data_IF_319982820533
#
_entry.id   IF_319982820533
#
_cell.length_a   1.000
_cell.length_b   1.000
_cell.length_c   1.000
_cell.angle_alpha   90.00
_cell.angle_beta   90.00
_cell.angle_gamma   90.00
#
_symmetry.space_group_name_H-M   'P 1'
#
loop_
_entity.id
_entity.type
_entity.pdbx_description
1 polymer ?
#
# COMPACT_ATOMS: atom_id res chain seq x y z
N UNK A 1 -41.49 -10.18 21.03
CA UNK A 1 -40.31 -9.19 21.02
C UNK A 1 -39.14 -10.04 21.29
N UNK A 2 -39.13 -10.96 22.59
CA UNK A 2 -37.78 -11.09 23.12
C UNK A 2 -37.10 -12.03 21.58
N UNK A 3 -38.03 -13.15 20.87
CA UNK A 3 -37.70 -13.95 19.91
C UNK A 3 -37.41 -13.37 18.81
N UNK A 4 -37.44 -12.10 18.47
CA UNK A 4 -37.24 -11.62 17.41
C UNK A 4 -35.52 -11.03 17.35
N UNK A 5 -35.61 -10.61 18.91
CA UNK A 5 -34.34 -9.89 19.12
C UNK A 5 -33.21 -11.24 19.01
N UNK A 6 -33.45 -12.20 19.64
CA UNK A 6 -32.45 -13.40 19.88
C UNK A 6 -32.33 -13.52 18.46
N UNK A 7 -33.27 -13.98 17.28
CA UNK A 7 -32.88 -13.95 15.81
C UNK A 7 -31.68 -13.00 15.20
N UNK A 8 -32.01 -11.84 15.14
CA UNK A 8 -30.94 -10.73 14.48
C UNK A 8 -29.87 -10.94 15.05
N UNK A 9 -29.57 -11.63 16.34
CA UNK A 9 -28.30 -12.18 17.63
C UNK A 9 -27.51 -13.38 15.93
N UNK A 10 -28.33 -14.15 15.80
CA UNK A 10 -27.39 -15.25 14.79
C UNK A 10 -27.90 -15.23 13.47
N UNK A 11 -27.99 -13.73 13.18
CA UNK A 11 -27.75 -14.05 11.70
C UNK A 11 -26.17 -13.45 11.26
N UNK A 12 -25.71 -14.19 10.46
CA UNK A 12 -24.00 -14.46 10.27
C UNK A 12 -24.21 -13.35 9.57
N UNK A 13 -22.98 -12.44 9.69
CA UNK A 13 -22.54 -11.36 8.64
C UNK A 13 -22.18 -11.63 7.51
N UNK A 14 -23.03 -11.53 6.64
CA UNK A 14 -22.49 -12.07 5.19
C UNK A 14 -21.35 -11.58 4.34
N UNK A 15 -20.66 -10.53 5.55
CA UNK A 15 -19.73 -10.00 5.16
C UNK A 15 -18.16 -10.53 4.97
N UNK A 16 -18.46 -11.27 5.60
CA UNK A 16 -17.04 -11.98 6.27
C UNK A 16 -16.23 -13.25 5.83
N UNK A 17 -17.28 -13.95 4.90
CA UNK A 17 -16.24 -15.01 4.50
C UNK A 17 -16.10 -15.08 3.15
N UNK A 18 -16.55 -14.10 2.18
CA UNK A 18 -15.63 -13.91 1.15
C UNK A 18 -14.34 -13.93 1.40
N UNK A 19 -13.12 -14.97 0.89
CA UNK A 19 -12.01 -15.11 1.27
C UNK A 19 -11.24 -13.98 0.25
N UNK A 20 -9.28 -13.94 0.23
CA UNK A 20 -9.18 -13.05 -0.78
C UNK A 20 -9.64 -12.65 -1.33
N UNK A 21 -10.10 -10.96 -1.52
CA UNK A 21 -10.97 -10.51 -2.71
C UNK A 21 -9.85 -9.73 -3.61
N UNK A 22 -9.76 -9.76 -4.85
CA UNK A 22 -8.78 -9.10 -5.40
C UNK A 22 -9.88 -7.73 -6.75
N UNK A 23 -9.64 -6.64 -6.11
CA UNK A 23 -10.32 -5.39 -7.04
C UNK A 23 -10.18 -5.42 -8.05
N UNK A 24 -11.46 -4.87 -9.37
CA UNK A 24 -11.45 -5.10 -10.92
C UNK A 24 -10.36 -4.58 -10.97
N UNK A 25 -9.87 -4.53 -12.18
CA UNK A 25 -8.47 -4.85 -12.80
C UNK A 25 -8.03 -2.84 -13.29
N UNK A 26 -9.58 -2.42 -13.60
CA UNK A 26 -9.15 -0.58 -13.32
C UNK A 26 -8.72 0.00 -12.53
N UNK A 27 -9.12 -0.25 -10.91
CA UNK A 27 -8.76 -0.08 -9.62
C UNK A 27 -7.27 -0.70 -9.80
N UNK A 28 -7.01 -2.02 -9.61
CA UNK A 28 -5.81 -2.06 -10.03
C UNK A 28 -4.20 -1.53 -10.67
N UNK A 29 -4.81 -1.41 -11.82
CA UNK A 29 -3.90 -0.42 -13.28
C UNK A 29 -3.82 0.80 -12.46
N UNK A 30 -5.13 1.77 -11.90
CA UNK A 30 -4.61 3.26 -10.96
C UNK A 30 -3.76 3.08 -10.03
N UNK A 31 -4.38 1.46 -9.31
CA UNK A 31 -3.15 1.69 -8.14
C UNK A 31 -1.72 1.20 -8.05
N UNK A 32 -1.01 0.83 -9.08
CA UNK A 32 -0.04 0.05 -9.44
C UNK A 32 0.44 1.12 -10.34
N UNK A 33 -0.19 2.17 -10.69
CA UNK A 33 0.45 3.25 -11.83
C UNK A 33 1.86 3.72 -11.23
N UNK A 34 2.92 4.19 -11.97
CA UNK A 34 3.99 4.69 -11.11
C UNK A 34 4.64 6.19 -10.72
N UNK A 35 4.67 6.09 -9.63
CA UNK A 35 4.69 6.91 -9.39
C UNK A 35 5.71 8.14 -9.62
N UNK A 36 5.34 9.26 -9.30
CA UNK A 36 6.13 10.82 -9.93
C UNK A 36 8.00 10.27 -9.52
N UNK A 37 8.78 11.04 -9.80
CA UNK A 37 10.09 10.47 -9.58
C UNK A 37 10.03 11.91 -8.07
N UNK A 38 10.99 11.88 -7.06
CA UNK A 38 11.40 12.85 -6.40
C UNK A 38 12.49 13.27 -6.73
N UNK A 39 12.32 14.98 -6.71
CA UNK A 39 13.15 15.80 -7.47
C UNK A 39 14.17 16.87 -6.25
N UNK A 40 15.27 16.35 -6.26
CA UNK A 40 16.01 17.74 -5.54
C UNK A 40 16.95 18.15 -6.28
N UNK A 41 16.59 19.45 -6.37
CA UNK A 41 17.97 20.71 -7.13
C UNK A 41 19.27 21.28 -5.97
N UNK A 42 20.22 20.98 -6.65
CA UNK A 42 21.39 21.47 -5.68
C UNK A 42 21.38 23.10 -5.98
N UNK A 43 21.51 24.07 -4.92
CA UNK A 43 21.60 25.25 -4.68
C UNK A 43 21.77 25.66 -5.68
N UNK A 44 22.99 25.64 -6.49
CA UNK A 44 23.72 26.16 -7.48
C UNK A 44 22.95 25.70 -9.22
N UNK A 45 21.96 24.93 -9.07
CA UNK A 45 21.22 24.35 -10.10
C UNK A 45 22.32 23.70 -11.07
N UNK A 46 23.31 23.25 -11.00
CA UNK A 46 24.36 22.77 -12.02
C UNK A 46 23.77 20.84 -11.64
N UNK A 47 23.21 20.56 -10.55
CA UNK A 47 22.71 18.88 -10.37
C UNK A 47 21.10 19.15 -9.86
N UNK A 48 20.97 17.56 -10.10
CA UNK A 48 19.31 17.42 -10.46
C UNK A 48 19.26 15.83 -9.65
N UNK A 49 18.77 15.33 -8.32
CA UNK A 49 18.87 14.21 -7.97
C UNK A 49 17.59 13.79 -8.14
N UNK A 50 16.99 12.74 -8.96
CA UNK A 50 16.52 11.62 -9.26
C UNK A 50 16.06 10.82 -8.25
N UNK A 51 15.21 10.49 -7.72
CA UNK A 51 15.02 8.85 -7.00
C UNK A 51 12.93 8.49 -7.32
N UNK A 52 13.59 7.19 -7.60
CA UNK A 52 12.29 6.64 -7.31
C UNK A 52 11.73 5.96 -6.26
N UNK A 53 10.57 6.81 -5.98
CA UNK A 53 9.90 5.99 -4.60
C UNK A 53 9.45 4.26 -4.98
N UNK A 54 9.71 3.63 -3.83
CA UNK A 54 9.79 2.05 -3.86
C UNK A 54 8.45 1.77 -2.86
N UNK A 55 7.22 1.92 -2.87
CA UNK A 55 6.40 1.52 -2.44
C UNK A 55 5.63 0.10 -2.00
N UNK A 56 6.18 -1.00 -2.75
CA UNK A 56 6.14 -2.17 -2.69
C UNK A 56 7.31 -3.17 -2.80
N UNK A 57 7.88 -2.83 -1.38
CA UNK A 57 9.44 -3.76 -1.43
C UNK A 57 9.29 -5.10 -1.64
N UNK A 58 10.02 -6.25 -1.86
CA UNK A 58 10.10 -7.48 -1.77
C UNK A 58 10.16 -7.84 0.01
N UNK A 59 10.04 -8.90 0.52
CA UNK A 59 10.10 -9.07 2.05
C UNK A 59 11.67 -9.43 2.11
N UNK A 60 12.30 -9.84 1.27
CA UNK A 60 13.97 -10.05 1.27
C UNK A 60 14.87 -8.34 1.26
N UNK A 61 13.99 -7.06 0.70
CA UNK A 61 14.35 -6.23 0.62
C UNK A 61 13.89 -5.66 2.70
N UNK A 62 12.76 -6.07 2.65
CA UNK A 62 12.16 -5.53 3.72
C UNK A 62 12.85 -6.60 5.41
N UNK A 63 13.65 -7.12 4.93
CA UNK A 63 14.49 -7.81 5.74
C UNK A 63 15.65 -7.54 6.07
N UNK A 64 15.97 -6.96 4.74
CA UNK A 64 17.53 -6.17 4.97
C UNK A 64 17.82 -4.89 5.70
N UNK A 65 19.21 -5.60 5.91
CA UNK A 65 19.89 -3.75 7.27
C UNK A 65 19.55 -2.71 6.44
N UNK A 66 19.24 -1.39 6.94
CA UNK A 66 18.78 0.16 6.19
C UNK A 66 20.11 0.43 5.78
N UNK A 67 20.69 0.54 4.76
CA UNK A 67 21.37 1.71 4.58
C UNK A 67 21.84 2.74 5.39
N UNK A 68 23.34 3.08 5.50
CA UNK A 68 23.40 4.08 6.68
C UNK A 68 23.63 5.20 5.50
N UNK A 69 23.07 5.67 4.51
CA UNK A 69 22.61 6.92 3.80
C UNK A 69 21.55 7.61 3.83
N UNK A 70 21.62 8.81 4.87
CA UNK A 70 20.37 9.69 5.36
C UNK A 70 19.03 9.42 5.82
N UNK A 71 19.20 7.74 6.26
CA UNK A 71 17.63 7.24 6.75
C UNK A 71 17.21 6.61 5.65
N UNK A 72 17.48 6.81 4.34
CA UNK A 72 16.61 5.68 2.99
C UNK A 72 17.07 4.46 3.25
N UNK A 73 16.26 3.87 2.84
CA UNK A 73 16.18 1.92 2.87
C UNK A 73 16.66 1.83 1.37
#
# INVERSE_FOLDING_TARGET
MLVAMVAIIYMPAAAQDAGWQTPPEEIMKVLHAPELPLIWTAPTGEYLFLAEPLSYPTLAEMGAPMHKLAGMR
#
